data_IF_386544816953
#
_entry.id   IF_386544816953
#
_cell.length_a   1.000
_cell.length_b   1.000
_cell.length_c   1.000
_cell.angle_alpha   90.00
_cell.angle_beta   90.00
_cell.angle_gamma   90.00
#
_symmetry.space_group_name_H-M   'P 1'
#
loop_
_entity.id
_entity.type
_entity.pdbx_description
1 polymer ?
#
# COMPACT_ATOMS: atom_id res chain seq x y z
N UNK A 1 -4.63 5.86 -0.92
CA UNK A 1 -3.62 5.15 -1.50
C UNK A 1 -3.55 4.72 -2.40
N UNK A 2 -2.38 4.16 -3.35
CA UNK A 2 -2.23 3.34 -4.38
C UNK A 2 -1.00 2.45 -3.64
N UNK A 3 -1.47 0.90 -3.96
CA UNK A 3 -0.18 -0.04 -3.64
C UNK A 3 -0.33 -1.03 -4.80
N UNK A 4 0.89 -1.16 -5.49
CA UNK A 4 0.71 -1.95 -6.51
C UNK A 4 1.77 -2.56 -6.33
N UNK A 5 1.93 -4.13 -7.22
CA UNK A 5 2.46 -5.47 -7.27
C UNK A 5 1.75 -6.05 -8.25
N UNK A 6 2.92 -7.50 -8.30
CA UNK A 6 2.44 -8.40 -9.73
C UNK A 6 2.03 -9.32 -9.28
N UNK A 7 1.26 -10.05 -9.97
CA UNK A 7 0.31 -11.64 -9.91
C UNK A 7 0.86 -12.52 -8.64
N UNK A 8 2.68 -13.20 -8.77
CA UNK A 8 3.65 -13.52 -8.00
C UNK A 8 3.39 -12.81 -6.37
N UNK A 9 3.61 -11.84 -6.65
CA UNK A 9 3.34 -10.98 -5.16
C UNK A 9 2.42 -11.11 -4.64
N UNK A 10 1.23 -11.15 -5.03
CA UNK A 10 -0.36 -11.80 -4.29
C UNK A 10 -0.32 -12.88 -3.38
N UNK A 11 0.80 -13.64 -3.96
CA UNK A 11 0.99 -14.98 -3.04
C UNK A 11 1.87 -15.05 -1.98
N UNK A 12 2.24 -13.79 -2.16
CA UNK A 12 3.59 -13.60 -0.06
C UNK A 12 2.37 -13.05 0.50
N UNK A 13 2.73 -14.22 2.07
CA UNK A 13 2.35 -13.75 2.92
C UNK A 13 1.88 -12.22 3.23
N UNK A 14 2.94 -11.32 3.30
CA UNK A 14 2.63 -10.00 3.94
C UNK A 14 1.37 -9.08 3.17
N UNK A 15 1.60 -9.83 1.39
CA UNK A 15 0.49 -9.55 0.46
C UNK A 15 -0.54 -9.69 1.07
N UNK A 16 -1.02 -11.00 1.55
CA UNK A 16 -2.40 -11.25 1.76
C UNK A 16 -2.68 -10.83 3.36
N UNK A 17 -1.94 -10.33 3.98
CA UNK A 17 -2.24 -10.23 5.28
C UNK A 17 -2.45 -8.78 5.18
N UNK A 18 -1.92 -7.42 4.39
CA UNK A 18 -2.30 -6.84 3.87
C UNK A 18 -3.83 -6.40 3.28
N UNK A 19 -4.06 -7.16 2.33
CA UNK A 19 -5.34 -7.44 1.44
C UNK A 19 -6.46 -7.76 2.69
N UNK A 20 -5.76 -8.73 3.45
CA UNK A 20 -6.76 -9.68 4.91
C UNK A 20 -7.04 -8.12 6.22
N UNK A 21 -6.24 -7.17 6.20
CA UNK A 21 -6.67 -6.58 6.69
C UNK A 21 -7.30 -5.30 6.49
N UNK A 22 -7.24 -4.69 5.50
CA UNK A 22 -8.11 -4.55 4.53
C UNK A 22 -9.53 -4.36 4.47
N UNK A 23 -9.43 -5.82 3.84
CA UNK A 23 -10.90 -6.08 4.24
C UNK A 23 -11.98 -6.39 5.20
N UNK A 24 -10.92 -6.61 6.45
CA UNK A 24 -11.18 -6.96 7.78
C UNK A 24 -11.87 -5.96 8.54
N UNK A 25 -11.16 -4.75 8.00
CA UNK A 25 -11.20 -3.21 8.55
C UNK A 25 -12.50 -2.52 7.88
N UNK A 26 -12.91 -3.01 6.34
CA UNK A 26 -13.65 -2.34 5.85
C UNK A 26 -15.03 -3.06 6.53
N UNK A 27 -14.80 -3.96 6.24
CA UNK A 27 -16.25 -5.19 6.85
C UNK A 27 -16.71 -4.64 8.17
N UNK A 28 -15.87 -4.28 8.84
CA UNK A 28 -15.97 -3.70 10.13
C UNK A 28 -17.16 -1.92 10.05
N UNK A 29 -17.04 -1.57 9.04
CA UNK A 29 -17.41 0.04 8.61
C UNK A 29 -16.44 1.11 8.98
N UNK A 30 -15.12 0.35 9.17
CA UNK A 30 -14.15 1.60 9.26
C UNK A 30 -14.07 1.85 7.74
N UNK A 31 -13.56 3.32 7.64
CA UNK A 31 -13.03 3.89 6.25
C UNK A 31 -11.51 3.19 5.82
N UNK A 32 -11.68 2.62 4.60
CA UNK A 32 -10.38 2.17 4.15
C UNK A 32 -9.95 2.93 2.88
N UNK A 33 -9.98 3.98 2.56
CA UNK A 33 -9.57 4.64 0.81
C UNK A 33 -8.52 3.70 0.07
N UNK A 34 -8.63 2.85 -0.46
CA UNK A 34 -7.12 2.24 -0.55
C UNK A 34 -7.29 1.35 -2.41
N UNK A 35 -6.50 2.02 -3.30
CA UNK A 35 -6.44 0.64 -4.16
C UNK A 35 -5.14 -0.34 -4.49
N UNK A 36 -5.70 -1.37 -3.75
CA UNK A 36 -4.72 -2.49 -4.55
C UNK A 36 -4.73 -2.55 -6.34
N UNK A 37 -3.42 -2.35 -6.51
CA UNK A 37 -3.15 -2.73 -8.41
C UNK A 37 -2.56 -4.22 -8.12
N UNK A 38 -3.10 -5.00 -8.68
CA UNK A 38 -2.20 -6.36 -9.56
C UNK A 38 -2.30 -6.32 -10.88
N UNK A 39 -0.57 -5.90 -11.36
CA UNK A 39 -0.28 -6.02 -12.43
C UNK A 39 0.00 -7.61 -12.83
N UNK A 40 -1.00 -8.51 -13.57
CA UNK A 40 -1.22 -9.41 -14.27
C UNK A 40 -0.24 -9.60 -15.07
N UNK A 41 0.96 -10.36 -15.30
CA UNK A 41 1.66 -10.22 -16.44
C UNK A 41 1.44 -12.25 -16.52
N UNK A 42 0.88 -13.02 -16.02
CA UNK A 42 0.72 -14.42 -15.85
C UNK A 42 2.08 -15.04 -15.30
N UNK A 43 3.40 -14.43 -14.67
CA UNK A 43 4.27 -14.89 -14.98
C UNK A 43 5.29 -14.46 -13.51
N UNK A 44 5.68 -15.07 -12.26
CA UNK A 44 6.87 -14.65 -11.13
C UNK A 44 8.26 -15.36 -11.39
N UNK A 45 9.64 -14.26 -11.94
CA UNK A 45 10.44 -14.54 -12.44
C UNK A 45 10.41 -15.73 -13.75
N UNK A 46 10.42 -17.02 -13.35
CA UNK A 46 10.18 -18.12 -14.53
C UNK A 46 8.84 -18.92 -14.36
N UNK A 47 8.05 -18.94 -13.38
CA UNK A 47 7.04 -19.43 -12.76
C UNK A 47 5.80 -19.27 -13.12
N UNK A 48 5.24 -19.62 -13.96
CA UNK A 48 3.80 -19.47 -14.49
C UNK A 48 2.58 -19.25 -13.35
N UNK A 49 2.03 -18.13 -13.09
CA UNK A 49 0.74 -17.86 -12.65
C UNK A 49 -0.20 -18.94 -13.30
N UNK A 50 -1.03 -19.57 -12.48
CA UNK A 50 -2.54 -20.66 -13.05
C UNK A 50 -3.37 -19.76 -13.79
N UNK A 51 -4.17 -19.42 -14.68
CA UNK A 51 -5.23 -18.88 -15.11
C UNK A 51 -6.21 -18.71 -14.02
N UNK A 52 -7.05 -17.64 -14.03
CA UNK A 52 -7.98 -17.35 -13.49
C UNK A 52 -7.08 -17.23 -11.25
N UNK A 53 -6.42 -17.04 -11.41
CA UNK A 53 -5.41 -17.74 -10.11
C UNK A 53 -5.95 -16.19 -9.13
N UNK A 54 -5.75 -15.39 -9.73
CA UNK A 54 -5.81 -13.70 -9.34
C UNK A 54 -6.97 -13.60 -8.82
N UNK A 55 -8.05 -13.70 -9.80
CA UNK A 55 -9.53 -13.19 -10.03
C UNK A 55 -10.39 -14.15 -8.50
N UNK A 56 -10.34 -15.55 -8.93
CA UNK A 56 -10.09 -16.60 -7.79
C UNK A 56 -9.86 -16.87 -6.35
N UNK A 57 -8.61 -15.78 -5.80
CA UNK A 57 -8.16 -15.63 -4.94
C UNK A 57 -9.26 -14.42 -4.70
N UNK A 58 -9.50 -13.53 -4.61
CA UNK A 58 -9.57 -12.16 -4.97
C UNK A 58 -11.22 -11.48 -4.47
N UNK A 59 -11.99 -11.96 -5.65
CA UNK A 59 -13.23 -11.60 -6.26
C UNK A 59 -13.98 -11.53 -5.10
N UNK A 60 -13.99 -12.42 -4.47
CA UNK A 60 -14.99 -12.62 -2.61
C UNK A 60 -14.60 -12.57 -2.06
N UNK A 61 -13.36 -11.70 -1.98
CA UNK A 61 -12.97 -11.00 -0.53
C UNK A 61 -14.39 -9.67 -0.11
N UNK A 62 -14.60 -10.24 1.08
CA UNK A 62 -15.43 -9.40 1.74
C UNK A 62 -15.08 -8.17 1.72
N UNK A 63 -16.07 -6.75 1.30
CA UNK A 63 -15.85 -5.77 1.54
C UNK A 63 -14.86 -4.93 1.23
N UNK A 64 -14.02 -5.53 -0.42
CA UNK A 64 -13.21 -5.26 -1.20
C UNK A 64 -14.37 -5.46 -2.89
N UNK A 65 -14.09 -4.34 -3.32
CA UNK A 65 -14.22 -4.24 -4.78
C UNK A 65 -13.76 -4.64 -6.03
N UNK A 66 -13.76 -5.54 -6.28
CA UNK A 66 -12.38 -5.97 -7.32
C UNK A 66 -13.28 -5.52 -8.92
N UNK A 67 -12.21 -5.15 -9.48
CA UNK A 67 -12.18 -4.33 -10.63
C UNK A 67 -11.30 -5.28 -11.59
N UNK A 68 -11.57 -5.64 -12.82
CA UNK A 68 -10.68 -5.97 -14.18
C UNK A 68 -10.23 -4.49 -15.24
N UNK A 69 -9.13 -5.36 -15.69
CA UNK A 69 -9.21 -4.16 -16.97
C UNK A 69 -8.25 -4.95 -17.76
N UNK A 70 -8.13 -4.45 -19.01
CA UNK A 70 -7.11 -5.25 -20.11
C UNK A 70 -6.30 -4.03 -20.13
N UNK A 71 -5.00 -3.76 -18.94
CA UNK A 71 -3.79 -2.64 -19.39
C UNK A 71 -3.10 -2.74 -20.81
N UNK A 72 -3.32 -3.89 -21.44
CA UNK A 72 -3.03 -3.89 -23.02
C UNK A 72 -3.89 -2.50 -23.50
N UNK A 73 -4.85 -2.44 -23.80
CA UNK A 73 -5.25 -1.26 -23.79
C UNK A 73 -5.32 0.39 -23.00
N UNK A 74 -4.95 0.97 -23.56
CA UNK A 74 -5.12 2.40 -22.80
C UNK A 74 -6.18 3.14 -22.09
N UNK A 75 -7.90 2.90 -23.11
CA UNK A 75 -8.89 3.52 -23.10
C UNK A 75 -9.43 2.45 -21.89
N UNK A 76 -9.22 1.10 -22.09
CA UNK A 76 -10.06 0.40 -20.74
C UNK A 76 -9.34 0.68 -19.51
N UNK A 77 -7.67 1.21 -19.75
CA UNK A 77 -6.74 1.28 -18.20
C UNK A 77 -7.35 2.46 -17.54
N UNK A 78 -7.59 3.62 -18.74
CA UNK A 78 -8.23 4.77 -18.01
C UNK A 78 -9.50 4.51 -17.77
N UNK A 79 -10.11 4.59 -18.30
CA UNK A 79 -11.64 4.66 -18.28
C UNK A 79 -11.78 3.48 -16.70
N UNK A 80 -10.88 2.23 -16.53
CA UNK A 80 -11.21 1.52 -15.22
C UNK A 80 -10.69 2.11 -14.35
N UNK A 81 -9.35 3.00 -14.74
CA UNK A 81 -9.11 3.89 -13.23
C UNK A 81 -9.91 4.81 -12.84
N UNK A 82 -10.56 5.60 -13.75
CA UNK A 82 -11.47 6.67 -13.19
C UNK A 82 -12.60 6.01 -12.25
N UNK A 83 -13.34 5.05 -13.06
CA UNK A 83 -13.97 4.10 -12.16
C UNK A 83 -13.70 3.90 -10.50
N UNK A 84 -12.59 3.32 -10.73
CA UNK A 84 -11.81 2.80 -8.93
C UNK A 84 -11.51 3.84 -8.57
N UNK A 85 -11.24 5.03 -9.07
CA UNK A 85 -11.03 6.62 -8.12
C UNK A 85 -12.02 7.15 -7.31
N UNK A 86 -13.22 6.83 -8.98
CA UNK A 86 -14.83 7.74 -8.18
C UNK A 86 -15.26 6.60 -6.78
N UNK A 87 -15.27 5.69 -7.41
CA UNK A 87 -15.61 4.28 -5.90
C UNK A 87 -14.95 4.27 -4.81
N UNK A 88 -13.57 4.49 -4.55
CA UNK A 88 -12.95 4.82 -3.85
C UNK A 88 -12.98 5.72 -2.87
N UNK A 89 -13.04 7.24 -3.51
CA UNK A 89 -13.69 8.00 -3.32
C UNK A 89 -14.81 8.09 -2.47
N UNK A 90 -16.08 8.02 -3.11
CA UNK A 90 -17.05 7.74 -2.97
C UNK A 90 -17.82 6.92 -1.47
N UNK A 91 -17.15 5.68 -1.83
CA UNK A 91 -17.52 4.80 -0.36
C UNK A 91 -16.63 4.95 0.65
N UNK A 92 -15.66 5.28 0.17
CA UNK A 92 -14.38 4.87 0.91
C UNK A 92 -13.94 3.54 1.44
N UNK A 93 -14.51 2.52 0.85
CA UNK A 93 -14.03 1.48 0.87
C UNK A 93 -12.65 0.72 0.11
N UNK A 94 -11.69 0.07 0.43
CA UNK A 94 -11.00 -0.54 -0.67
C UNK A 94 -10.89 -1.25 -2.14
N UNK A 95 -10.49 -0.77 -3.14
CA UNK A 95 -10.71 -1.40 -4.23
C UNK A 95 -9.84 -2.72 -4.67
N UNK A 96 -9.56 -3.61 -5.84
CA UNK A 96 -8.96 -4.31 -5.92
C UNK A 96 -8.75 -4.14 -7.39
N UNK A 97 -8.17 -3.74 -8.25
CA UNK A 97 -7.44 -3.65 -9.38
C UNK A 97 -7.02 -4.60 -10.44
N UNK A 98 -7.79 -5.89 -10.80
CA UNK A 98 -6.74 -6.61 -11.63
C UNK A 98 -6.59 -5.98 -13.06
N UNK A 99 -5.40 -6.01 -13.34
CA UNK A 99 -4.99 -5.48 -14.90
C UNK A 99 -4.08 -6.22 -15.60
N UNK A 100 -4.70 -6.75 -16.65
CA UNK A 100 -3.45 -7.87 -17.48
C UNK A 100 -2.66 -6.86 -17.80
N UNK A 101 -1.26 -7.42 -18.09
CA UNK A 101 -0.58 -6.69 -18.39
C UNK A 101 0.39 -7.90 -19.34
N UNK A 102 2.06 -7.57 -19.64
CA UNK A 102 2.89 -8.32 -20.58
C UNK A 102 4.07 -7.95 -19.51
N UNK A 103 5.07 -8.86 -19.98
CA UNK A 103 6.39 -8.94 -19.12
C UNK A 103 7.03 -9.09 -20.69
N UNK A 104 7.54 -7.64 -21.30
CA UNK A 104 8.36 -7.77 -22.47
C UNK A 104 9.70 -8.27 -22.51
N UNK A 105 10.50 -7.87 -21.48
CA UNK A 105 11.67 -8.30 -20.95
C UNK A 105 12.23 -9.59 -20.02
N UNK A 106 13.40 -10.27 -19.76
CA UNK A 106 13.59 -11.02 -18.53
C UNK A 106 13.18 -10.27 -17.28
N UNK A 107 13.36 -10.92 -16.31
CA UNK A 107 12.58 -10.52 -14.81
C UNK A 107 14.11 -9.64 -14.28
N UNK A 108 15.14 -9.99 -14.60
CA UNK A 108 16.34 -9.00 -14.41
C UNK A 108 17.39 -9.12 -15.46
N UNK A 109 18.39 -8.54 -15.12
CA UNK A 109 19.35 -8.02 -16.44
C UNK A 109 20.22 -9.04 -16.13
N UNK A 110 20.18 -10.37 -15.86
CA UNK A 110 20.95 -11.28 -16.33
C UNK A 110 19.60 -12.84 -16.45
N UNK A 111 18.49 -12.31 -16.45
CA UNK A 111 17.81 -13.73 -17.09
C UNK A 111 17.33 -13.21 -18.40
N UNK A 112 17.43 -14.81 -18.86
CA UNK A 112 17.14 -15.38 -19.99
C UNK A 112 16.04 -15.81 -20.26
N UNK A 113 14.94 -15.29 -21.16
CA UNK A 113 13.79 -15.49 -20.97
C UNK A 113 13.70 -17.03 -21.80
N UNK A 114 14.44 -17.47 -22.85
CA UNK A 114 14.70 -18.68 -23.77
C UNK A 114 15.26 -19.88 -22.86
N UNK A 115 15.76 -19.40 -21.90
CA UNK A 115 16.14 -20.66 -20.41
C UNK A 115 14.61 -21.15 -20.43
N UNK A 116 13.25 -20.62 -20.03
CA UNK A 116 12.29 -21.47 -19.66
C UNK A 116 10.85 -20.89 -20.36
N UNK A 117 10.97 -20.25 -21.51
CA UNK A 117 10.42 -19.61 -22.38
C UNK A 117 10.23 -20.23 -23.66
N UNK A 118 9.31 -20.75 -24.82
CA UNK A 118 9.82 -20.75 -26.15
C UNK A 118 10.09 -19.48 -27.09
N UNK A 119 10.98 -19.55 -27.75
CA UNK A 119 10.90 -18.26 -28.92
C UNK A 119 9.25 -17.86 -28.92
N UNK A 120 8.68 -18.19 -29.62
CA UNK A 120 7.10 -18.31 -29.97
C UNK A 120 6.47 -17.71 -28.94
N UNK A 121 6.67 -18.03 -27.92
CA UNK A 121 6.30 -17.74 -26.71
C UNK A 121 6.63 -16.14 -26.51
N UNK A 122 7.82 -15.92 -25.99
CA UNK A 122 8.61 -14.36 -26.54
C UNK A 122 7.65 -13.87 -27.10
N UNK A 123 7.90 -14.08 -28.73
CA UNK A 123 7.65 -13.21 -29.85
C UNK A 123 5.87 -12.84 -29.01
N UNK A 124 5.01 -13.39 -29.04
CA UNK A 124 3.15 -13.31 -28.54
C UNK A 124 3.41 -12.40 -27.57
N UNK A 125 4.45 -12.42 -27.05
CA UNK A 125 4.35 -11.28 -25.28
C UNK A 125 4.83 -10.11 -26.08
N UNK A 126 5.79 -10.24 -27.19
CA UNK A 126 6.18 -8.95 -28.02
C UNK A 126 5.21 -8.22 -28.75
N UNK A 127 4.57 -9.34 -28.79
CA UNK A 127 2.94 -9.02 -29.59
C UNK A 127 2.10 -8.20 -29.43
N UNK A 128 1.64 -8.27 -28.41
CA UNK A 128 0.72 -7.80 -27.08
C UNK A 128 1.71 -6.42 -26.30
N UNK A 129 2.40 -5.76 -27.35
CA UNK A 129 3.50 -4.46 -26.27
C UNK A 129 1.96 -3.44 -26.31
N UNK A 130 1.97 -3.05 -25.03
CA UNK A 130 0.56 -1.99 -25.13
C UNK A 130 1.02 -0.48 -25.81
N UNK A 131 2.05 -0.58 -26.02
CA UNK A 131 2.79 0.70 -26.90
C UNK A 131 2.34 0.25 -28.28
N UNK A 132 2.37 -0.18 -29.13
CA UNK A 132 2.08 -0.87 -29.89
C UNK A 132 0.65 -0.79 -30.20
N UNK A 133 -0.34 -1.73 -29.50
CA UNK A 133 -1.40 -1.37 -29.46
C UNK A 133 -1.98 0.04 -29.32
N UNK A 134 -1.36 0.81 -28.76
CA UNK A 134 -1.59 2.66 -28.20
C UNK A 134 -1.37 3.20 -29.95
N UNK A 135 -0.25 2.79 -30.51
CA UNK A 135 0.64 3.61 -31.70
C UNK A 135 -0.73 2.73 -32.98
N UNK A 136 -0.92 1.43 -32.99
CA UNK A 136 -1.71 1.49 -33.57
C UNK A 136 -3.30 1.87 -33.77
N UNK A 137 -4.08 2.18 -32.47
CA UNK A 137 -5.07 3.00 -32.03
C UNK A 137 -5.00 4.08 -32.75
N UNK A 138 -4.20 4.63 -32.50
CA UNK A 138 -3.92 6.07 -32.80
C UNK A 138 -3.50 6.16 -34.25
N UNK A 139 -3.12 5.68 -34.90
CA UNK A 139 -3.32 5.44 -36.44
C UNK A 139 -4.46 5.39 -36.68
N UNK A 140 -5.13 3.86 -36.66
CA UNK A 140 -6.81 3.67 -36.99
C UNK A 140 -7.93 5.00 -36.79
N UNK A 141 -7.49 5.50 -35.75
CA UNK A 141 -8.67 6.59 -35.28
C UNK A 141 -7.94 7.69 -36.38
N UNK A 142 -6.82 7.97 -37.10
CA UNK A 142 -6.82 8.87 -37.99
C UNK A 142 -5.45 10.26 -36.55
N UNK A 143 -5.62 9.85 -35.51
CA UNK A 143 -4.95 10.80 -34.48
C UNK A 143 -3.63 11.19 -35.01
N UNK A 144 -3.24 10.14 -35.37
CA UNK A 144 -1.28 10.62 -35.98
C UNK A 144 -1.56 10.15 -36.82
N UNK A 145 -0.56 10.24 -37.60
CA UNK A 145 0.26 9.36 -38.89
C UNK A 145 1.35 8.46 -38.64
N UNK A 146 2.16 7.31 -39.67
CA UNK A 146 3.13 6.67 -39.11
C UNK A 146 4.46 7.18 -38.43
N UNK A 147 4.56 8.62 -39.44
CA UNK A 147 5.39 9.28 -39.27
C UNK A 147 5.33 10.07 -37.87
N UNK A 148 3.97 10.83 -37.74
CA UNK A 148 4.12 11.05 -36.46
C UNK A 148 4.38 10.24 -35.03
N UNK A 149 4.31 8.72 -35.21
CA UNK A 149 4.07 8.12 -33.94
C UNK A 149 5.90 8.08 -34.11
N UNK A 150 6.75 7.78 -34.99
CA UNK A 150 8.06 7.19 -35.47
C UNK A 150 8.87 9.12 -34.49
N UNK A 151 8.67 10.10 -35.32
CA UNK A 151 9.20 10.95 -34.41
C UNK A 151 8.68 10.84 -32.92
N UNK A 152 7.58 11.02 -32.58
CA UNK A 152 7.54 11.00 -30.65
C UNK A 152 8.75 9.94 -30.28
N UNK A 153 8.05 8.41 -30.72
CA UNK A 153 9.65 7.28 -30.02
C UNK A 153 10.65 7.57 -30.39
N UNK A 154 11.49 7.67 -31.24
CA UNK A 154 12.84 8.56 -31.57
C UNK A 154 13.38 9.58 -30.63
N UNK A 155 12.00 10.94 -30.57
CA UNK A 155 12.58 11.88 -29.53
C UNK A 155 12.84 10.89 -28.40
N UNK A 156 11.77 10.47 -27.62
CA UNK A 156 12.07 10.23 -26.43
C UNK A 156 13.14 9.39 -26.29
N UNK A 157 13.45 8.68 -27.42
CA UNK A 157 14.78 7.50 -27.20
C UNK A 157 16.05 8.58 -26.77
N UNK A 158 16.19 9.53 -28.02
CA UNK A 158 17.28 10.53 -27.95
C UNK A 158 17.30 11.11 -26.53
N UNK A 159 16.06 11.76 -25.86
CA UNK A 159 15.64 12.01 -24.64
C UNK A 159 16.14 11.44 -23.58
N UNK A 160 15.93 10.18 -23.55
CA UNK A 160 16.34 8.72 -22.30
C UNK A 160 17.70 8.90 -22.34
N UNK A 161 17.94 8.39 -23.67
CA UNK A 161 20.05 8.27 -24.05
C UNK A 161 20.44 9.57 -23.15
N UNK A 162 20.08 10.68 -23.63
CA UNK A 162 20.68 11.44 -23.21
C UNK A 162 20.82 12.19 -21.94
N UNK A 163 19.60 11.81 -21.27
CA UNK A 163 19.44 12.04 -19.70
C UNK A 163 20.10 10.45 -18.94
N UNK A 164 20.46 9.35 -19.37
CA UNK A 164 21.31 8.16 -19.42
C UNK A 164 22.92 8.46 -18.89
N UNK A 165 22.88 9.35 -19.94
CA UNK A 165 24.63 10.08 -20.25
C UNK A 165 25.09 10.68 -19.13
N UNK A 166 24.20 11.85 -18.40
CA UNK A 166 24.42 12.39 -17.30
C UNK A 166 23.88 11.46 -16.22
N UNK A 167 23.42 10.81 -15.48
CA UNK A 167 22.96 10.28 -14.49
C UNK A 167 24.02 8.83 -14.48
N UNK A 168 24.50 8.38 -15.54
CA UNK A 168 25.92 7.58 -15.25
C UNK A 168 27.37 8.27 -14.73
N UNK A 169 27.47 9.91 -15.13
CA UNK A 169 28.16 10.57 -14.66
C UNK A 169 28.52 11.10 -12.90
N UNK A 170 27.33 10.78 -12.47
CA UNK A 170 26.87 10.94 -11.18
C UNK A 170 27.84 9.88 -10.71
N UNK A 171 28.21 10.75 -8.69
CA UNK A 171 29.09 9.97 -8.08
C UNK A 171 28.38 8.64 -7.71
N UNK A 172 28.94 7.97 -7.43
CA UNK A 172 28.53 6.50 -6.59
C UNK A 172 28.73 6.47 -5.53
N UNK A 173 27.74 5.96 -4.90
CA UNK A 173 28.19 5.36 -3.42
C UNK A 173 29.17 4.80 -3.12
N UNK A 174 30.00 5.45 -2.01
CA UNK A 174 31.52 4.65 -1.50
C UNK A 174 31.39 4.23 -0.76
N UNK A 175 30.58 4.24 0.58
CA UNK A 175 30.73 4.25 1.60
C UNK A 175 29.41 3.04 2.12
N UNK A 176 29.47 2.34 2.78
CA UNK A 176 27.92 1.81 4.35
C UNK A 176 27.67 2.62 4.47
N UNK A 177 28.11 3.78 4.83
CA UNK A 177 27.33 5.20 5.60
C UNK A 177 26.75 5.80 3.93
N UNK A 178 27.27 6.34 2.98
CA UNK A 178 26.74 6.91 1.56
C UNK A 178 24.95 5.46 1.48
N UNK A 179 25.34 4.39 1.22
CA UNK A 179 24.28 3.47 0.82
C UNK A 179 23.08 3.78 2.17
N UNK A 180 23.90 4.17 3.22
CA UNK A 180 22.50 3.88 5.05
C UNK A 180 21.86 5.14 4.81
N UNK A 181 22.52 6.38 4.29
CA UNK A 181 22.73 7.87 4.47
C UNK A 181 20.29 7.78 4.20
N UNK A 182 20.10 7.00 3.05
CA UNK A 182 18.45 7.65 2.53
C UNK A 182 17.78 6.84 3.64
N UNK A 183 18.25 5.75 4.04
CA UNK A 183 17.29 4.83 5.23
C UNK A 183 17.72 4.81 6.95
N UNK A 184 18.11 6.31 7.00
CA UNK A 184 18.13 6.49 8.00
C UNK A 184 17.23 8.02 7.94
N UNK A 185 16.42 7.81 9.37
CA UNK A 185 15.36 9.06 9.14
C UNK A 185 15.92 9.92 10.25
N UNK A 186 15.68 11.31 9.54
CA UNK A 186 16.12 12.36 9.83
C UNK A 186 15.75 12.73 11.34
N UNK A 187 16.97 13.29 12.07
CA UNK A 187 16.79 13.44 13.72
C UNK A 187 15.45 14.53 13.89
N UNK A 188 14.34 14.24 14.29
CA UNK A 188 13.19 15.01 14.67
C UNK A 188 14.06 15.58 16.03
N UNK A 189 13.53 16.43 16.00
CA UNK A 189 13.28 17.53 17.45
C UNK A 189 12.26 16.60 18.58
N UNK A 190 13.31 16.60 19.35
CA UNK A 190 12.07 15.92 20.67
C UNK A 190 10.84 17.20 21.18
N UNK A 191 10.04 16.91 20.52
CA UNK A 191 8.83 17.72 20.59
C UNK A 191 8.45 17.83 21.91
N UNK A 192 8.41 18.95 22.87
CA UNK A 192 8.46 19.00 24.47
C UNK A 192 7.14 18.61 24.74
N UNK A 193 6.73 17.51 25.06
CA UNK A 193 4.82 17.10 25.51
C UNK A 193 5.10 18.19 27.25
N UNK A 194 3.95 19.34 26.82
CA UNK A 194 3.18 19.56 28.04
C UNK A 194 2.39 19.06 28.82
N UNK A 195 2.15 17.75 28.41
CA UNK A 195 1.01 17.32 28.37
C UNK A 195 -0.74 17.74 28.70
N UNK A 196 -1.66 17.35 28.57
CA UNK A 196 -2.75 17.60 28.36
C UNK A 196 -3.27 18.47 29.50
N UNK A 197 -4.40 20.06 28.72
CA UNK A 197 -4.75 20.72 29.85
C UNK A 197 -5.09 20.25 31.54
N UNK A 198 -4.78 21.09 32.58
CA UNK A 198 -4.94 20.41 33.86
C UNK A 198 -6.75 20.20 34.32
N UNK A 199 -7.27 21.00 33.51
CA UNK A 199 -8.81 21.43 33.18
C UNK A 199 -9.52 19.74 32.41
N UNK A 200 -8.59 19.75 31.29
CA UNK A 200 -9.15 18.46 30.17
C UNK A 200 -9.33 16.94 31.14
N UNK A 201 -7.27 17.25 31.64
CA UNK A 201 -7.54 16.04 32.46
C UNK A 201 -8.06 15.82 33.85
N UNK A 202 -8.57 16.67 34.63
CA UNK A 202 -9.31 16.53 35.65
C UNK A 202 -10.73 16.37 35.22
N UNK A 203 -11.26 16.52 34.05
CA UNK A 203 -12.70 16.19 33.70
C UNK A 203 -12.35 14.30 33.31
N UNK A 204 -11.31 14.27 32.30
CA UNK A 204 -11.02 13.29 31.88
C UNK A 204 -11.19 11.92 32.85
N UNK A 205 -10.17 11.92 34.42
CA UNK A 205 -9.64 11.28 34.82
C UNK A 205 -10.70 11.64 36.08
N UNK A 206 -11.50 12.70 36.36
CA UNK A 206 -12.56 12.19 37.60
C UNK A 206 -11.83 12.01 38.89
N UNK A 207 -12.37 11.05 39.76
CA UNK A 207 -12.27 10.44 40.21
C UNK A 207 -10.83 9.63 40.41
N UNK A 208 -10.49 8.79 39.70
CA UNK A 208 -8.99 8.19 39.24
C UNK A 208 -8.17 9.59 39.42
N UNK A 209 -7.77 10.33 39.41
CA UNK A 209 -6.96 11.35 39.97
C UNK A 209 -6.44 11.83 41.30
N UNK A 210 -7.19 11.18 42.03
CA UNK A 210 -7.32 10.68 43.53
C UNK A 210 -6.30 9.60 43.51
N UNK A 211 -6.16 8.56 42.97
CA UNK A 211 -5.79 7.31 43.06
C UNK A 211 -3.95 7.32 42.30
N UNK A 212 -3.90 8.34 41.52
CA UNK A 212 -2.84 8.74 41.16
C UNK A 212 -1.67 9.42 42.22
N UNK A 213 -2.02 9.92 43.18
CA UNK A 213 -1.12 10.14 43.94
C UNK A 213 -0.69 8.81 44.96
N UNK A 214 -1.13 8.05 44.73
CA UNK A 214 -0.77 6.16 45.31
C UNK A 214 -0.12 5.50 44.75
N UNK A 215 0.62 4.76 45.26
CA UNK A 215 1.31 3.29 44.10
C UNK A 215 0.30 3.04 43.51
N UNK A 216 0.38 2.30 42.27
CA UNK A 216 -0.47 1.90 41.29
C UNK A 216 0.11 0.45 40.94
N UNK A 217 -0.36 -0.41 39.76
CA UNK A 217 -0.10 -1.15 38.86
C UNK A 217 0.53 -0.83 38.06
N UNK A 218 1.47 -1.14 37.24
CA UNK A 218 2.04 -0.51 36.43
C UNK A 218 1.32 -0.44 34.73
N UNK A 219 0.31 -1.05 34.70
CA UNK A 219 -0.78 -1.64 33.80
C UNK A 219 -1.80 -0.35 33.99
N UNK A 220 -1.88 0.22 35.02
CA UNK A 220 -3.07 0.76 35.21
C UNK A 220 -1.97 2.88 34.98
N UNK A 221 -0.91 2.87 35.27
CA UNK A 221 0.44 3.62 34.82
C UNK A 221 0.19 4.22 33.40
N UNK A 222 0.34 2.79 32.67
CA UNK A 222 0.24 2.86 31.43
C UNK A 222 -0.85 3.12 30.85
N UNK A 223 -1.90 2.86 31.09
CA UNK A 223 -3.14 3.44 30.42
C UNK A 223 -3.42 4.65 31.06
N UNK A 224 -3.60 5.64 31.76
CA UNK A 224 -3.47 6.81 31.95
C UNK A 224 -2.11 7.84 31.02
N UNK A 225 -0.85 7.13 31.27
CA UNK A 225 -0.13 7.51 30.07
C UNK A 225 -0.44 7.79 28.72
N UNK A 226 -1.20 6.52 28.51
CA UNK A 226 -1.56 6.88 26.84
C UNK A 226 -2.91 7.70 26.81
N UNK A 227 -3.85 7.30 28.02
CA UNK A 227 -4.47 8.24 27.91
C UNK A 227 -4.19 9.95 27.38
N UNK A 228 -3.04 10.65 28.77
CA UNK A 228 -2.60 12.15 28.53
C UNK A 228 -2.59 12.34 27.06
N UNK A 229 -1.26 11.13 26.76
CA UNK A 229 -0.61 11.66 25.29
C UNK A 229 -2.13 11.58 24.15
N UNK A 230 -2.90 10.44 24.44
CA UNK A 230 -4.23 10.42 23.11
C UNK A 230 -4.52 11.61 23.43
N UNK A 231 -5.09 12.62 24.37
CA UNK A 231 -5.46 13.96 24.60
C UNK A 231 -5.29 14.69 24.16
N UNK A 232 -3.25 14.77 24.16
CA UNK A 232 -2.67 15.81 23.43
C UNK A 232 -2.45 15.92 21.96
N UNK A 233 -2.36 14.18 21.71
CA UNK A 233 -1.94 14.24 20.33
C UNK A 233 -3.37 13.60 19.53
N UNK A 234 -3.88 13.98 18.79
CA UNK A 234 -5.36 13.50 18.01
C UNK A 234 -4.83 12.73 17.05
N UNK A 235 -3.42 13.09 16.42
CA UNK A 235 -2.79 11.76 15.66
C UNK A 235 -2.41 10.36 16.51
N UNK A 236 -2.67 10.20 17.36
CA UNK A 236 -1.70 9.22 18.03
C UNK A 236 -3.34 8.08 17.76
N UNK A 237 -3.22 6.62 17.32
CA UNK A 237 -4.02 5.50 17.17
C UNK A 237 -2.93 4.63 17.78
N UNK A 238 -4.10 3.94 18.58
CA UNK A 238 -3.48 2.01 19.46
C UNK A 238 -4.19 0.82 18.47
N UNK A 239 -3.28 0.00 17.73
CA UNK A 239 -3.90 -0.94 17.23
C UNK A 239 -3.13 -2.34 18.06
N UNK A 240 -4.02 -3.45 17.97
CA UNK A 240 -3.50 -4.41 18.21
C UNK A 240 -5.17 -5.49 19.13
N UNK A 241 -4.27 -6.58 19.46
CA UNK A 241 -4.77 -7.64 19.60
C UNK A 241 -5.52 -7.42 20.91
N UNK A 242 -7.21 -7.26 20.98
CA UNK A 242 -7.84 -7.30 22.31
C UNK A 242 -8.15 -5.87 23.17
N UNK A 243 -7.03 -4.46 22.27
CA UNK A 243 -7.33 -3.54 23.25
C UNK A 243 -8.36 -2.82 23.03
N UNK A 244 -9.15 -2.97 21.72
CA UNK A 244 -10.61 -2.51 22.13
C UNK A 244 -11.18 -2.21 23.18
N UNK A 245 -12.88 -3.10 23.05
CA UNK A 245 -13.89 -3.02 24.20
C UNK A 245 -12.78 -3.47 25.55
N UNK A 246 -12.12 -4.35 25.10
CA UNK A 246 -11.82 -5.87 26.33
C UNK A 246 -10.81 -4.80 26.77
N UNK A 247 -10.11 -4.15 26.84
CA UNK A 247 -9.42 -3.22 27.30
C UNK A 247 -7.47 -3.73 27.44
N UNK A 248 -7.12 -5.29 26.29
CA UNK A 248 -5.89 -5.18 26.22
C UNK A 248 -5.73 -6.29 27.55
N UNK A 249 -4.35 -7.06 27.36
CA UNK A 249 -3.70 -7.93 28.40
C UNK A 249 -3.68 -6.71 30.10
N UNK A 250 -4.15 -7.13 30.54
CA UNK A 250 -4.39 -6.64 31.88
C UNK A 250 -4.66 -5.12 32.29
N UNK A 251 -5.82 -4.83 31.47
CA UNK A 251 -6.36 -4.15 31.30
C UNK A 251 -5.54 -2.45 31.18
N UNK A 252 -4.72 -2.84 30.51
CA UNK A 252 -3.35 -1.41 29.72
C UNK A 252 -4.27 -0.50 28.81
N UNK A 253 -5.32 -0.92 28.09
CA UNK A 253 -6.18 -0.11 27.18
C UNK A 253 -7.66 -0.22 27.77
N UNK A 254 -8.06 -0.14 29.03
CA UNK A 254 -9.43 -0.32 29.40
C UNK A 254 -9.98 1.01 29.18
N UNK A 255 -11.01 0.91 28.85
CA UNK A 255 -11.59 2.64 28.45
C UNK A 255 -11.26 3.36 27.40
N UNK A 256 -10.34 3.13 27.01
CA UNK A 256 -9.54 3.86 26.15
C UNK A 256 -10.32 3.88 24.17
N UNK A 257 -10.83 2.35 24.14
CA UNK A 257 -11.55 2.36 23.19
C UNK A 257 -13.50 3.14 22.76
N UNK A 258 -13.65 3.32 24.33
CA UNK A 258 -14.71 3.93 24.46
C UNK A 258 -14.93 5.42 24.83
N UNK A 259 -13.45 5.87 25.09
CA UNK A 259 -13.36 7.31 25.19
C UNK A 259 -13.00 7.91 23.67
N UNK A 260 -12.04 7.38 22.56
CA UNK A 260 -11.28 7.65 21.57
C UNK A 260 -12.04 7.67 20.59
N UNK A 261 -13.03 6.22 20.31
CA UNK A 261 -13.33 5.48 19.59
C UNK A 261 -12.66 4.78 18.83
N UNK A 262 -13.38 3.69 18.29
CA UNK A 262 -12.91 2.53 16.78
C UNK A 262 -12.08 3.26 15.89
N UNK A 263 -12.00 4.06 15.24
CA UNK A 263 -10.89 4.92 14.52
C UNK A 263 -9.63 4.71 15.01
N UNK A 264 -9.29 5.45 16.52
CA UNK A 264 -8.59 5.36 17.43
C UNK A 264 -7.65 4.32 17.87
N UNK A 265 -8.86 3.39 18.70
CA UNK A 265 -8.26 2.38 19.45
C UNK A 265 -9.35 1.28 18.45
N UNK A 266 -8.30 0.43 18.03
CA UNK A 266 -8.77 -0.80 16.70
C UNK A 266 -8.28 -2.17 17.44
N UNK A 267 -9.09 -2.90 17.53
CA UNK A 267 -8.66 -4.11 17.23
C UNK A 267 -8.63 -4.35 16.20
N UNK A 268 -7.15 -5.20 15.72
CA UNK A 268 -6.77 -5.82 14.55
C UNK A 268 -7.20 -6.99 14.60
N UNK A 269 -6.67 -7.81 13.01
CA UNK A 269 -6.76 -9.35 12.93
C UNK A 269 -5.72 -9.84 14.04
N UNK A 270 -5.89 -11.54 14.47
CA UNK A 270 -4.22 -11.59 15.55
C UNK A 270 -3.31 -12.14 14.60
N UNK A 271 -2.75 -11.55 14.01
CA UNK A 271 -1.28 -11.33 13.29
C UNK A 271 -0.75 -10.59 13.72
N UNK A 272 0.37 -10.50 14.32
CA UNK A 272 1.12 -9.54 14.75
C UNK A 272 2.30 -9.01 13.27
N UNK A 273 2.64 -9.98 12.27
CA UNK A 273 3.03 -9.25 11.21
C UNK A 273 2.01 -7.90 10.51
N UNK A 274 1.09 -8.46 10.50
CA UNK A 274 -0.18 -6.85 9.67
C UNK A 274 0.03 -6.43 11.11
N UNK A 275 -0.54 -6.01 12.46
CA UNK A 275 0.16 -5.42 13.31
C UNK A 275 1.45 -4.36 13.30
N UNK A 276 2.49 -4.68 13.01
CA UNK A 276 3.58 -4.00 12.92
C UNK A 276 3.54 -2.82 11.49
N UNK A 277 3.24 -3.89 10.66
CA UNK A 277 3.30 -3.56 9.27
C UNK A 277 2.11 -2.47 8.85
N UNK A 278 1.62 -2.08 9.86
CA UNK A 278 -0.17 -1.09 9.61
C UNK A 278 0.52 -0.19 10.89
N UNK A 279 1.42 -0.50 11.76
CA UNK A 279 1.61 0.77 12.76
C UNK A 279 2.98 1.49 11.95
N UNK A 280 3.72 0.45 11.51
CA UNK A 280 5.09 1.23 10.47
C UNK A 280 4.23 2.16 9.43
N UNK A 281 3.08 1.91 8.75
CA UNK A 281 2.47 2.49 7.44
C UNK A 281 1.83 3.55 8.12
N UNK A 282 0.78 3.18 9.14
CA UNK A 282 0.24 4.90 9.66
C UNK A 282 1.05 5.63 10.51
N UNK A 283 2.28 5.30 11.18
CA UNK A 283 3.51 6.32 11.74
C UNK A 283 4.26 7.08 10.56
N UNK A 284 4.51 6.54 8.99
CA UNK A 284 5.03 7.13 8.18
C UNK A 284 4.17 8.37 7.37
#
# INVERSE_FOLDING_TARGET
MLCSFGDASLNHSTSQGAINTASWTAFRGLPVPMVFICEDNGIGISTRTPDGWVRQSIAARPAIEYIYCDGLDVLDAYKTAREVEAFVRSTRKPAFLHMRTVRLYGHAGADVQTAYMTREAVEADEANDPLLHTAAHLLREGIMDSDDVLDVYNGIDAEVTAMAEQVIKRPKLKTSADVMASLVPPKRKNAKTNGPSAELRAKTFGSDAVLMQQPQPMSRMINWALTDLMLEHREIALMGEDIGPKGGVYGVTLKLHDRFGPGRVMNTLLDEQSILGLAIGMAH
#
